data_IF_699674299562
#
_entry.id   IF_699674299562
#
_cell.length_a   1.000
_cell.length_b   1.000
_cell.length_c   1.000
_cell.angle_alpha   90.00
_cell.angle_beta   90.00
_cell.angle_gamma   90.00
#
_symmetry.space_group_name_H-M   'P 1'
#
loop_
_entity.id
_entity.type
_entity.pdbx_description
1 polymer ?
#
# COMPACT_ATOMS: atom_id res chain seq x y z
N UNK A 1 8.60 16.36 -22.25
CA UNK A 1 8.50 15.37 -21.19
C UNK A 1 6.95 15.65 -21.05
N UNK A 2 6.38 14.33 -20.62
CA UNK A 2 4.76 14.60 -20.54
C UNK A 2 4.33 14.71 -19.14
N UNK A 3 3.24 16.08 -19.05
CA UNK A 3 2.88 16.20 -17.77
C UNK A 3 2.92 14.93 -16.58
N UNK A 4 2.52 13.87 -16.49
CA UNK A 4 2.88 13.32 -15.40
C UNK A 4 4.38 13.35 -14.90
N UNK A 5 5.45 13.12 -15.77
CA UNK A 5 7.12 13.42 -15.56
C UNK A 5 7.46 14.80 -14.67
N UNK A 6 6.36 15.67 -15.21
CA UNK A 6 6.39 17.11 -14.50
C UNK A 6 6.43 17.14 -13.17
N UNK A 7 4.99 16.39 -13.16
CA UNK A 7 4.06 16.87 -11.93
C UNK A 7 4.07 15.38 -10.94
N UNK A 8 4.79 14.41 -11.53
CA UNK A 8 5.30 13.29 -10.21
C UNK A 8 6.38 12.60 -10.58
N UNK A 9 6.99 12.22 -11.33
CA UNK A 9 8.02 11.40 -11.70
C UNK A 9 9.03 12.57 -11.28
N UNK A 10 9.34 13.26 -11.93
CA UNK A 10 10.88 14.28 -11.97
C UNK A 10 10.44 15.00 -10.31
N UNK A 11 9.61 15.42 -9.94
CA UNK A 11 9.94 15.96 -8.35
C UNK A 11 10.32 14.57 -7.33
N UNK A 12 9.92 14.15 -7.78
CA UNK A 12 10.14 12.54 -6.91
C UNK A 12 11.38 11.88 -6.94
N UNK A 13 12.13 12.40 -8.36
CA UNK A 13 13.44 11.82 -8.28
C UNK A 13 14.16 12.87 -7.95
N UNK A 14 13.93 14.11 -7.86
CA UNK A 14 14.61 15.34 -7.22
C UNK A 14 14.95 14.86 -6.13
N UNK A 15 13.88 14.77 -5.31
CA UNK A 15 13.50 14.28 -3.90
C UNK A 15 14.49 13.19 -3.16
N UNK A 16 14.10 12.39 -4.24
CA UNK A 16 15.09 10.67 -4.28
C UNK A 16 16.44 11.69 -3.99
N UNK A 17 16.94 11.87 -5.11
CA UNK A 17 18.58 12.27 -5.62
C UNK A 17 18.95 13.08 -4.39
N UNK A 18 18.18 14.45 -3.70
CA UNK A 18 18.46 15.62 -2.72
C UNK A 18 19.16 14.48 -1.26
N UNK A 19 17.89 13.69 -1.05
CA UNK A 19 18.12 12.70 0.28
C UNK A 19 19.08 11.74 0.03
N UNK A 20 20.02 11.15 -1.34
CA UNK A 20 20.43 10.51 -1.67
C UNK A 20 21.89 11.16 -0.92
N UNK A 21 21.78 12.50 -1.69
CA UNK A 21 23.37 13.46 -1.63
C UNK A 21 23.39 13.54 0.29
N UNK A 22 22.22 13.63 0.36
CA UNK A 22 22.62 14.32 1.80
C UNK A 22 23.07 12.99 3.09
N UNK A 23 22.16 12.22 2.36
CA UNK A 23 23.00 10.65 3.57
C UNK A 23 24.41 10.57 2.50
N UNK A 24 24.95 10.48 1.82
CA UNK A 24 26.04 10.17 0.82
C UNK A 24 26.74 11.07 1.35
N UNK A 25 26.80 12.37 1.50
CA UNK A 25 28.02 13.24 2.66
C UNK A 25 28.08 13.07 3.98
N UNK A 26 27.08 12.29 4.55
CA UNK A 26 27.22 11.54 6.22
C UNK A 26 28.05 10.38 5.60
N UNK A 27 28.60 9.71 4.59
CA UNK A 27 29.23 8.66 4.95
C UNK A 27 28.14 7.18 5.05
N UNK A 28 27.23 7.57 5.23
CA UNK A 28 26.20 6.06 5.77
C UNK A 28 26.33 5.02 4.58
N UNK A 29 26.07 3.67 4.99
CA UNK A 29 26.04 3.07 4.55
C UNK A 29 25.07 2.34 3.82
N UNK A 30 24.62 1.76 3.01
CA UNK A 30 23.68 1.75 2.25
C UNK A 30 22.41 2.70 1.54
N UNK A 31 22.96 4.19 1.48
CA UNK A 31 22.76 5.26 1.45
C UNK A 31 21.33 5.11 0.27
N UNK A 32 21.58 4.69 -1.15
CA UNK A 32 20.46 4.64 -1.92
C UNK A 32 18.86 4.29 -1.17
N UNK A 33 19.44 2.77 -0.60
CA UNK A 33 18.20 2.07 0.53
C UNK A 33 17.31 2.69 1.44
N UNK A 34 18.27 3.39 2.32
CA UNK A 34 17.77 4.83 2.88
C UNK A 34 16.96 5.61 2.33
N UNK A 35 17.37 6.18 1.19
CA UNK A 35 16.96 6.85 0.53
C UNK A 35 15.30 6.38 0.24
N UNK A 36 15.16 5.15 -0.18
CA UNK A 36 14.21 4.70 -1.21
C UNK A 36 13.39 4.85 0.64
N UNK A 37 13.53 4.37 1.59
CA UNK A 37 12.55 4.28 2.92
C UNK A 37 12.36 5.67 3.40
N UNK A 38 13.24 6.48 3.67
CA UNK A 38 12.85 8.35 4.09
C UNK A 38 11.75 8.77 2.89
N UNK A 39 12.35 8.82 1.58
CA UNK A 39 11.16 9.02 0.89
C UNK A 39 9.74 8.80 0.63
N UNK A 40 9.67 7.18 1.13
CA UNK A 40 8.62 6.60 1.38
C UNK A 40 8.00 7.21 2.46
N UNK A 41 8.58 7.26 3.43
CA UNK A 41 8.02 7.73 4.68
C UNK A 41 7.71 9.85 4.27
N UNK A 42 8.35 10.18 3.88
CA UNK A 42 7.69 11.40 3.74
C UNK A 42 6.09 11.21 2.68
N UNK A 43 6.40 10.66 1.80
CA UNK A 43 5.07 10.38 0.85
C UNK A 43 3.29 10.12 1.59
N UNK A 44 4.26 8.98 2.51
CA UNK A 44 2.93 8.15 3.39
C UNK A 44 2.67 9.49 4.30
N UNK A 45 3.55 10.50 4.87
CA UNK A 45 3.23 11.70 5.49
C UNK A 45 2.34 12.50 5.36
N UNK A 46 3.00 13.01 4.30
CA UNK A 46 2.25 13.81 3.27
C UNK A 46 0.70 13.66 3.19
N UNK A 47 0.92 12.31 2.58
CA UNK A 47 -1.02 11.42 2.48
C UNK A 47 -1.51 11.18 3.26
N UNK A 48 -0.93 11.48 4.56
CA UNK A 48 -1.45 11.17 6.00
C UNK A 48 -2.86 12.04 6.30
N UNK A 49 -3.36 13.03 6.44
CA UNK A 49 -4.25 13.47 6.62
C UNK A 49 -5.70 12.93 5.51
N UNK A 50 -5.32 12.79 4.04
CA UNK A 50 -6.01 12.00 3.43
C UNK A 50 -6.59 10.56 3.88
N UNK A 51 -5.29 9.91 4.20
CA UNK A 51 -5.31 8.71 4.32
C UNK A 51 -6.37 8.43 5.62
N UNK A 52 -6.04 9.48 6.68
CA UNK A 52 -6.91 9.03 7.56
C UNK A 52 -8.16 9.33 7.68
N UNK A 53 -8.30 9.59 7.09
CA UNK A 53 -10.23 10.51 6.37
C UNK A 53 -10.91 9.20 5.92
N UNK A 54 -9.97 8.35 4.93
CA UNK A 54 -10.19 7.30 4.03
C UNK A 54 -10.30 6.74 4.99
N UNK A 55 -9.47 5.72 5.94
CA UNK A 55 -9.85 5.11 7.07
C UNK A 55 -11.02 5.01 8.01
N UNK A 56 -11.34 6.49 8.41
CA UNK A 56 -12.52 6.87 9.79
C UNK A 56 -13.38 6.45 8.43
N UNK A 57 -13.89 7.22 7.52
CA UNK A 57 -14.96 6.58 6.43
C UNK A 57 -14.69 4.95 6.53
N UNK A 58 -14.38 4.32 6.30
CA UNK A 58 -14.45 3.17 5.99
C UNK A 58 -15.05 1.96 8.00
N UNK A 59 -14.51 2.73 8.64
CA UNK A 59 -14.44 2.36 10.21
C UNK A 59 -16.12 3.09 9.92
N UNK A 60 -17.05 4.25 9.62
CA UNK A 60 -18.11 3.89 9.54
C UNK A 60 -18.86 3.79 8.83
N UNK A 61 -18.77 2.91 7.65
CA UNK A 61 -19.20 1.61 6.71
C UNK A 61 -19.32 0.17 7.54
N UNK A 62 -18.38 0.37 8.50
CA UNK A 62 -18.17 -1.04 9.20
C UNK A 62 -19.20 -1.08 10.35
N UNK A 63 -19.47 0.17 10.38
CA UNK A 63 -20.11 -0.16 12.08
C UNK A 63 -21.54 -0.12 11.38
N UNK A 64 -22.16 0.73 10.12
CA UNK A 64 -23.45 0.45 9.62
C UNK A 64 -23.44 -1.69 8.95
N UNK A 65 -22.98 -2.21 9.39
CA UNK A 65 -23.39 -3.45 8.99
C UNK A 65 -24.13 -4.06 9.18
N UNK A 66 -24.37 -4.18 10.79
CA UNK A 66 -26.08 -4.49 11.08
C UNK A 66 -27.36 -4.24 10.80
N UNK A 67 -27.18 -2.65 10.38
CA UNK A 67 -28.23 -2.07 9.84
C UNK A 67 -28.81 -2.35 8.34
N UNK A 68 -27.48 -2.91 8.03
CA UNK A 68 -27.20 -3.26 6.27
C UNK A 68 -27.85 -4.82 6.31
N UNK A 69 -27.39 -5.51 7.54
CA UNK A 69 -27.34 -6.72 7.63
C UNK A 69 -29.69 -7.01 7.68
N UNK A 70 -29.81 -5.86 8.43
CA UNK A 70 -31.50 -5.72 8.61
C UNK A 70 -32.54 -5.52 7.41
N UNK A 71 -31.77 -4.38 6.33
CA UNK A 71 -32.12 -3.96 5.25
C UNK A 71 -32.39 -5.36 4.33
N UNK A 72 -31.02 -6.12 4.23
CA UNK A 72 -31.34 -7.50 3.98
C UNK A 72 -32.17 -8.34 3.96
N UNK A 73 -32.80 -8.42 5.02
CA UNK A 73 -33.80 -9.18 5.81
C UNK A 73 -35.24 -8.59 5.33
N UNK A 74 -35.46 -7.40 5.65
CA UNK A 74 -36.35 -6.62 5.20
C UNK A 74 -36.69 -6.34 3.27
N UNK A 75 -35.36 -6.61 2.40
CA UNK A 75 -35.87 -6.25 1.85
C UNK A 75 -34.88 -7.04 0.70
N UNK A 76 -34.34 -7.75 0.95
CA UNK A 76 -33.35 -8.46 -0.19
C UNK A 76 -34.01 -9.81 -0.88
N UNK A 77 -35.10 -9.68 -1.37
CA UNK A 77 -36.15 -9.77 -2.17
C UNK A 77 -36.12 -9.21 -3.48
N UNK A 78 -36.37 -7.70 -3.13
CA UNK A 78 -36.49 -6.66 -4.16
C UNK A 78 -34.94 -5.89 -4.18
N UNK A 79 -34.68 -5.99 -5.34
CA UNK A 79 -33.15 -5.35 -5.52
C UNK A 79 -33.19 -4.24 -5.67
N UNK A 80 -33.90 -3.53 -6.00
CA UNK A 80 -34.47 -1.71 -6.31
C UNK A 80 -34.23 -1.37 -5.13
N UNK A 81 -35.66 -1.87 -4.29
CA UNK A 81 -36.09 -1.37 -2.99
C UNK A 81 -34.70 -1.74 -2.23
N UNK A 82 -34.01 -2.45 -2.01
CA UNK A 82 -33.02 -2.95 -1.28
C UNK A 82 -31.98 -1.94 -1.86
N UNK A 83 -31.10 -1.98 -3.04
CA UNK A 83 -30.26 -0.79 -3.17
C UNK A 83 -30.60 1.13 -2.71
N UNK A 84 -32.20 1.21 -2.80
CA UNK A 84 -32.34 2.30 -2.80
C UNK A 84 -32.41 2.37 -0.92
N UNK A 85 -32.65 1.45 -0.12
CA UNK A 85 -32.60 1.80 1.35
C UNK A 85 -31.14 1.67 1.88
N UNK A 86 -30.39 0.86 1.46
CA UNK A 86 -28.74 0.86 1.48
C UNK A 86 -28.56 2.42 1.26
N UNK A 87 -28.73 3.30 0.24
CA UNK A 87 -28.55 3.94 -0.25
C UNK A 87 -29.07 5.43 0.43
N UNK A 88 -30.34 5.54 1.24
CA UNK A 88 -30.64 6.29 2.18
C UNK A 88 -29.89 6.19 3.42
N UNK A 89 -29.90 4.70 4.03
CA UNK A 89 -29.04 4.52 5.16
C UNK A 89 -27.61 5.57 5.40
N UNK A 90 -26.76 5.23 4.22
CA UNK A 90 -25.51 5.55 4.24
C UNK A 90 -25.63 6.81 4.10
N UNK A 91 -26.82 8.10 3.44
CA UNK A 91 -26.96 9.03 3.16
C UNK A 91 -27.25 9.85 4.82
N UNK A 92 -28.08 8.89 5.27
CA UNK A 92 -28.66 9.21 7.16
C UNK A 92 -27.36 9.22 7.35
N UNK A 93 -26.29 8.84 7.28
CA UNK A 93 -25.76 8.48 8.51
C UNK A 93 -24.35 9.14 8.00
N UNK A 94 -24.59 9.81 6.58
CA UNK A 94 -23.29 11.27 6.15
C UNK A 94 -22.14 9.91 5.78
N UNK A 95 -22.10 8.94 5.54
CA UNK A 95 -21.42 7.90 4.57
C UNK A 95 -21.23 7.59 3.16
N UNK A 96 -19.90 8.10 2.83
CA UNK A 96 -19.59 7.57 1.18
C UNK A 96 -18.93 6.92 0.39
N UNK A 97 -19.20 5.69 -0.13
CA UNK A 97 -19.11 4.42 -0.16
C UNK A 97 -17.85 4.63 -1.21
N UNK A 98 -17.71 5.94 -2.22
CA UNK A 98 -16.70 6.05 -3.16
C UNK A 98 -15.16 6.78 -2.14
N UNK A 99 -15.66 7.10 -0.63
CA UNK A 99 -14.31 7.61 0.17
C UNK A 99 -13.49 6.14 0.34
N UNK A 100 -14.06 4.93 0.14
CA UNK A 100 -13.25 4.39 0.45
C UNK A 100 -12.47 3.17 -0.70
N UNK A 101 -12.57 3.76 -1.64
CA UNK A 101 -11.65 3.41 -2.96
C UNK A 101 -10.73 4.57 -3.53
N UNK A 102 -11.12 6.00 -3.13
CA UNK A 102 -10.33 7.29 -3.09
C UNK A 102 -8.81 6.20 -2.88
N UNK A 103 -8.37 5.86 -1.71
CA UNK A 103 -7.07 5.28 -1.60
C UNK A 103 -6.27 4.90 -2.71
N UNK A 104 -6.97 4.04 -3.72
CA UNK A 104 -6.30 3.04 -4.96
C UNK A 104 -6.27 4.13 -5.52
N UNK A 105 -7.27 5.02 -5.81
CA UNK A 105 -7.47 5.79 -7.12
C UNK A 105 -6.12 6.78 -7.19
N UNK A 106 -6.02 7.35 -5.96
CA UNK A 106 -4.64 8.68 -5.90
C UNK A 106 -3.31 7.84 -5.62
N UNK A 107 -3.67 6.18 -5.06
CA UNK A 107 -2.36 5.53 -4.97
C UNK A 107 -1.31 5.49 -6.34
N UNK A 108 -2.53 4.80 -7.24
CA UNK A 108 -1.97 4.24 -8.89
C UNK A 108 -1.18 5.33 -9.21
N UNK A 109 -1.21 6.51 -9.42
CA UNK A 109 -0.53 7.54 -10.22
C UNK A 109 0.87 7.74 -9.20
N UNK A 110 1.00 7.47 -8.01
CA UNK A 110 1.97 8.28 -7.17
C UNK A 110 2.89 6.53 -7.58
N UNK A 111 2.48 5.43 -7.25
CA UNK A 111 3.29 4.16 -7.38
C UNK A 111 3.85 4.17 -8.98
N UNK A 112 3.44 4.55 -9.66
CA UNK A 112 3.53 4.59 -11.27
C UNK A 112 4.77 5.10 -11.68
N UNK A 113 4.65 6.64 -10.68
CA UNK A 113 5.85 7.25 -10.73
C UNK A 113 7.11 7.31 -9.94
N UNK A 114 6.73 6.13 -8.92
CA UNK A 114 8.03 5.70 -7.78
C UNK A 114 8.66 4.47 -8.96
N UNK A 115 7.49 4.01 -9.11
CA UNK A 115 8.18 2.99 -9.61
C UNK A 115 8.82 3.14 -11.05
N UNK A 116 8.96 4.07 -11.87
CA UNK A 116 9.70 4.56 -12.93
C UNK A 116 10.81 5.18 -12.52
N UNK A 117 10.43 5.86 -11.32
CA UNK A 117 11.60 6.31 -9.95
C UNK A 117 13.10 5.30 -9.76
N UNK A 118 12.67 4.51 -8.93
CA UNK A 118 12.77 3.62 -8.55
C UNK A 118 13.96 2.63 -9.66
N UNK A 119 13.02 2.10 -10.50
CA UNK A 119 13.66 0.84 -11.47
C UNK A 119 14.53 2.08 -12.36
N UNK A 120 14.32 3.07 -12.79
CA UNK A 120 15.68 3.75 -13.48
C UNK A 120 17.06 3.62 -12.19
N UNK A 121 16.53 4.25 -11.22
CA UNK A 121 17.93 4.17 -9.79
C UNK A 121 18.33 2.93 -9.84
N UNK A 122 17.53 2.09 -9.89
CA UNK A 122 18.26 1.07 -9.55
C UNK A 122 18.13 -0.18 -10.40
N UNK A 123 18.20 0.12 -11.70
CA UNK A 123 18.98 -0.22 -13.03
C UNK A 123 20.31 0.09 -13.37
N UNK A 124 20.29 1.48 -12.56
CA UNK A 124 21.48 2.32 -13.22
C UNK A 124 22.66 1.76 -12.96
N UNK A 125 23.61 1.42 -13.84
CA UNK A 125 25.29 1.45 -14.23
C UNK A 125 25.65 2.48 -15.22
N UNK A 126 26.74 2.83 -15.30
CA UNK A 126 27.49 3.70 -15.51
C UNK A 126 27.27 5.11 -16.14
N UNK A 127 28.09 5.52 -16.83
CA UNK A 127 28.06 7.06 -17.00
C UNK A 127 26.93 7.42 -17.68
N UNK A 128 26.25 6.23 -18.42
CA UNK A 128 24.62 7.18 -19.42
C UNK A 128 23.99 7.12 -18.20
N UNK A 129 23.47 6.47 -17.18
CA UNK A 129 23.17 6.63 -16.52
C UNK A 129 23.08 8.10 -15.31
N UNK A 130 24.48 8.69 -15.29
CA UNK A 130 24.62 9.87 -14.87
C UNK A 130 24.03 11.25 -15.49
N UNK A 131 24.00 10.96 -16.98
CA UNK A 131 23.75 12.17 -18.02
C UNK A 131 22.40 11.62 -18.14
N UNK A 132 21.50 10.52 -18.17
CA UNK A 132 19.89 10.75 -18.62
C UNK A 132 19.73 11.08 -16.68
N UNK A 133 20.03 10.84 -15.66
CA UNK A 133 19.54 11.56 -14.53
C UNK A 133 19.95 12.92 -14.53
N UNK A 134 20.79 13.37 -14.71
CA UNK A 134 21.44 15.06 -14.52
C UNK A 134 20.60 15.87 -15.58
N UNK A 135 20.32 15.72 -16.72
CA UNK A 135 19.43 15.74 -17.19
C UNK A 135 17.75 16.19 -16.61
N UNK A 136 17.48 15.03 -16.09
CA UNK A 136 15.67 15.22 -15.45
C UNK A 136 16.11 16.04 -13.73
N UNK A 137 17.37 16.51 -13.58
CA UNK A 137 17.20 17.26 -12.23
C UNK A 137 17.08 18.42 -12.40
N UNK A 138 16.10 19.26 -11.36
CA UNK A 138 15.82 20.61 -11.43
C UNK A 138 16.95 21.84 -11.07
N UNK A 139 17.84 20.91 -10.58
CA UNK A 139 19.21 21.93 -10.08
C UNK A 139 20.82 21.24 -10.30
N UNK A 140 21.69 22.10 -10.83
CA UNK A 140 22.83 21.62 -10.51
C UNK A 140 23.62 21.10 -9.39
N UNK A 141 23.14 21.83 -8.51
CA UNK A 141 23.64 21.11 -6.90
C UNK A 141 23.21 19.77 -6.90
N UNK A 142 22.34 19.22 -7.32
CA UNK A 142 22.15 17.65 -6.95
C UNK A 142 22.09 16.53 -8.76
N UNK A 143 22.83 17.23 -9.25
CA UNK A 143 23.81 16.55 -10.11
C UNK A 143 24.90 15.86 -9.55
N UNK A 144 24.94 14.46 -10.12
CA UNK A 144 25.72 13.14 -9.83
C UNK A 144 26.68 13.05 -10.39
N UNK A 145 28.12 13.30 -9.95
CA UNK A 145 29.37 12.75 -10.51
C UNK A 145 29.60 11.23 -11.04
N UNK A 146 28.89 10.12 -10.02
CA UNK A 146 28.75 8.85 -10.32
C UNK A 146 27.47 8.11 -10.06
N UNK A 147 27.41 6.97 -10.72
CA UNK A 147 26.07 6.17 -10.48
C UNK A 147 25.87 6.28 -8.74
N UNK A 148 25.06 5.86 -8.64
CA UNK A 148 25.07 5.90 -6.96
C UNK A 148 25.06 3.90 -6.42
N UNK A 149 25.54 3.64 -5.75
CA UNK A 149 26.03 2.22 -4.94
C UNK A 149 24.55 1.70 -4.83
N UNK A 150 24.42 0.88 -5.35
CA UNK A 150 22.59 0.32 -5.47
C UNK A 150 22.75 -0.86 -3.91
N UNK A 151 24.19 -1.08 -3.46
CA UNK A 151 24.31 -1.65 -2.63
C UNK A 151 23.51 -1.34 -0.92
N UNK A 152 22.70 -2.15 -0.71
CA UNK A 152 21.86 -2.01 0.56
C UNK A 152 21.93 -3.24 1.55
N UNK A 153 22.32 -3.39 2.81
CA UNK A 153 22.41 -4.42 3.51
C UNK A 153 23.14 -5.72 2.95
N UNK A 154 22.69 -6.86 2.76
CA UNK A 154 23.61 -7.92 2.05
C UNK A 154 23.56 -7.90 0.66
N UNK A 155 22.20 -6.60 -0.08
CA UNK A 155 22.08 -7.33 -1.52
C UNK A 155 22.24 -5.93 -2.07
N UNK A 156 22.65 -6.20 -3.85
CA UNK A 156 22.31 -5.15 -4.42
C UNK A 156 20.66 -4.84 -4.51
N UNK A 157 20.04 -3.75 -4.86
CA UNK A 157 18.89 -3.18 -4.71
C UNK A 157 17.96 -3.62 -5.88
N UNK A 158 19.06 -3.58 -6.97
CA UNK A 158 18.97 -4.60 -8.48
C UNK A 158 18.62 -5.94 -8.26
N UNK A 159 19.10 -6.88 -7.49
CA UNK A 159 18.54 -8.25 -7.20
C UNK A 159 17.04 -8.43 -7.24
N UNK A 160 16.81 -9.78 -8.13
CA UNK A 160 15.15 -9.68 -7.96
C UNK A 160 15.59 -11.59 -7.06
N UNK A 161 14.38 -11.56 -5.92
CA UNK A 161 14.38 -12.45 -5.58
C UNK A 161 14.30 -13.60 -6.36
N UNK A 162 13.47 -13.47 -7.45
CA UNK A 162 13.50 -14.95 -8.53
C UNK A 162 14.47 -15.31 -8.91
N UNK A 163 16.13 -14.73 -8.95
CA UNK A 163 17.48 -14.94 -9.05
C UNK A 163 18.25 -15.49 -7.79
N UNK A 164 17.19 -15.92 -7.29
CA UNK A 164 18.25 -16.84 -5.63
C UNK A 164 18.96 -17.60 -5.93
N UNK A 165 19.08 -18.28 -6.97
CA UNK A 165 20.17 -19.09 -7.29
C UNK A 165 21.35 -18.56 -7.65
N UNK A 166 21.72 -17.44 -7.89
CA UNK A 166 22.97 -16.45 -8.14
C UNK A 166 22.76 -15.49 -6.98
N UNK A 167 21.79 -14.98 -6.47
CA UNK A 167 22.24 -14.02 -5.28
C UNK A 167 22.19 -14.87 -3.83
N UNK A 168 21.70 -15.97 -3.57
CA UNK A 168 21.84 -17.15 -2.20
C UNK A 168 20.26 -17.02 -1.87
N UNK A 169 20.01 -17.87 -1.30
CA UNK A 169 18.35 -18.35 -0.84
C UNK A 169 17.66 -17.28 -0.02
N UNK A 170 18.65 -16.67 1.26
CA UNK A 170 17.63 -15.92 2.06
C UNK A 170 17.48 -14.51 1.27
N UNK A 171 17.70 -14.52 0.25
CA UNK A 171 16.66 -13.01 -0.75
C UNK A 171 15.13 -13.77 -0.88
N UNK A 172 14.68 -14.80 -1.08
CA UNK A 172 13.52 -15.37 -0.96
C UNK A 172 12.07 -15.24 0.57
N UNK A 173 12.92 -14.52 1.58
CA UNK A 173 12.19 -13.74 2.95
C UNK A 173 11.66 -12.74 2.35
N UNK A 174 12.05 -12.31 1.43
CA UNK A 174 11.22 -10.40 1.07
C UNK A 174 10.47 -11.03 0.16
N UNK A 175 9.91 -11.39 -0.69
CA UNK A 175 8.60 -11.49 -0.62
C UNK A 175 7.58 -12.56 0.08
N UNK A 176 8.05 -13.21 1.09
CA UNK A 176 6.74 -14.00 2.19
C UNK A 176 6.91 -12.66 2.98
N UNK A 177 7.92 -12.24 3.58
CA UNK A 177 8.02 -10.94 4.59
C UNK A 177 6.70 -9.70 4.03
N UNK A 178 7.16 -9.38 2.60
CA UNK A 178 6.00 -8.23 2.02
C UNK A 178 4.34 -9.21 1.57
N UNK A 179 4.28 -10.50 1.28
CA UNK A 179 2.96 -10.83 1.58
C UNK A 179 2.55 -11.26 3.47
N UNK A 180 3.68 -11.18 4.13
CA UNK A 180 3.17 -11.35 6.11
C UNK A 180 2.63 -9.67 5.84
N UNK A 181 3.28 -8.61 5.66
CA UNK A 181 3.15 -7.48 6.09
C UNK A 181 1.63 -6.92 5.46
N UNK A 182 1.55 -7.30 3.91
CA UNK A 182 0.57 -7.36 3.49
C UNK A 182 -0.85 -7.42 4.04
N UNK A 183 -0.74 -8.93 4.32
CA UNK A 183 -1.45 -9.62 5.27
C UNK A 183 -2.38 -8.96 6.64
N UNK A 184 -1.20 -8.74 6.98
CA UNK A 184 -1.75 -8.11 8.74
C UNK A 184 -2.18 -6.68 7.83
N UNK A 185 -1.91 -5.94 7.23
CA UNK A 185 -2.55 -4.87 7.29
C UNK A 185 -3.78 -4.38 6.04
N UNK A 186 -4.38 -5.82 5.37
CA UNK A 186 -5.46 -6.15 4.93
C UNK A 186 -6.41 -6.44 6.02
N UNK A 187 -6.16 -8.00 7.19
CA UNK A 187 -6.77 -8.17 7.88
C UNK A 187 -7.15 -6.90 9.01
N UNK A 188 -6.30 -5.98 8.90
CA UNK A 188 -6.42 -4.83 10.19
C UNK A 188 -7.69 -4.06 9.02
N UNK A 189 -8.10 -3.69 8.00
CA UNK A 189 -8.70 -2.54 6.95
C UNK A 189 -10.11 -3.91 6.81
N UNK A 190 -10.28 -5.12 6.81
CA UNK A 190 -11.22 -6.00 7.18
C UNK A 190 -12.65 -5.59 8.47
N UNK A 191 -13.44 -5.42 8.99
CA UNK A 191 -13.90 -5.65 9.86
C UNK A 191 -14.42 -6.19 10.15
N UNK A 192 -14.49 -7.06 11.47
CA UNK A 192 -14.54 -8.39 11.91
C UNK A 192 -16.11 -8.69 11.89
N UNK A 193 -16.58 -9.49 11.04
CA UNK A 193 -17.76 -10.07 10.58
C UNK A 193 -18.77 -10.71 12.06
N UNK A 194 -19.82 -10.17 12.96
CA UNK A 194 -20.26 -9.71 13.94
C UNK A 194 -20.57 -11.65 13.71
N UNK A 195 -20.29 -12.13 15.00
CA UNK A 195 -20.46 -13.64 15.40
C UNK A 195 -21.64 -14.45 15.51
N UNK A 196 -23.02 -13.47 15.08
CA UNK A 196 -23.76 -14.07 14.93
C UNK A 196 -24.03 -14.05 13.18
N UNK A 197 -23.58 -15.20 12.68
CA UNK A 197 -24.37 -15.48 11.52
C UNK A 197 -25.62 -16.17 11.68
N UNK A 198 -26.56 -15.49 11.44
CA UNK A 198 -27.94 -15.42 11.03
C UNK A 198 -28.00 -16.83 10.16
N UNK A 199 -28.27 -17.90 10.17
CA UNK A 199 -28.55 -19.37 9.51
C UNK A 199 -29.57 -19.03 8.25
N UNK A 200 -28.64 -19.00 7.28
CA UNK A 200 -29.30 -19.11 5.80
C UNK A 200 -30.02 -20.04 5.76
N UNK A 201 -31.48 -19.62 6.01
CA UNK A 201 -32.76 -20.40 4.95
C UNK A 201 -33.30 -19.96 3.82
N UNK A 202 -32.79 -20.90 2.46
CA UNK A 202 -32.77 -20.87 1.56
C UNK A 202 -31.49 -19.82 0.91
N UNK A 203 -30.58 -21.02 -0.09
CA UNK A 203 -29.09 -20.94 -0.80
C UNK A 203 -29.61 -19.46 -2.08
N UNK A 204 -30.19 -18.57 -2.15
CA UNK A 204 -29.83 -17.16 -2.91
C UNK A 204 -28.70 -16.95 -2.17
N UNK A 205 -27.60 -16.70 -2.83
CA UNK A 205 -26.76 -15.56 -2.79
C UNK A 205 -26.90 -14.32 -3.14
N UNK A 206 -27.52 -12.90 -2.15
CA UNK A 206 -27.28 -11.73 -2.57
C UNK A 206 -26.50 -11.05 -3.02
N UNK A 207 -26.46 -9.66 -3.43
CA UNK A 207 -25.47 -8.90 -3.76
C UNK A 207 -24.08 -8.64 -2.94
N UNK A 208 -24.91 -8.39 -1.79
CA UNK A 208 -24.08 -8.49 -0.48
C UNK A 208 -23.31 -9.35 -0.04
N UNK A 209 -23.84 -11.00 0.48
CA UNK A 209 -22.79 -11.83 0.38
C UNK A 209 -21.67 -12.22 -0.83
N UNK A 210 -21.96 -12.00 -1.96
CA UNK A 210 -21.12 -11.60 -3.37
C UNK A 210 -20.26 -10.65 -2.91
N UNK A 211 -20.34 -8.88 -2.07
CA UNK A 211 -19.43 -8.29 -1.83
C UNK A 211 -18.55 -8.23 -0.80
N UNK A 212 -19.12 -9.36 0.39
CA UNK A 212 -18.61 -9.96 1.57
C UNK A 212 -17.73 -10.87 1.26
N UNK A 213 -17.99 -11.93 0.49
CA UNK A 213 -16.83 -13.00 -0.41
C UNK A 213 -16.10 -12.56 -1.05
N UNK A 214 -16.19 -11.54 -2.06
CA UNK A 214 -15.62 -10.74 -2.90
C UNK A 214 -14.14 -9.98 -1.92
N UNK A 215 -14.70 -8.97 -0.66
CA UNK A 215 -13.84 -8.65 0.51
C UNK A 215 -12.99 -9.58 1.17
N UNK A 216 -13.69 -10.48 1.46
CA UNK A 216 -13.14 -11.91 2.41
C UNK A 216 -11.79 -12.38 1.50
N UNK A 217 -12.32 -12.73 0.24
CA UNK A 217 -10.93 -13.34 -0.70
C UNK A 217 -10.17 -12.18 -1.02
N UNK A 218 -10.80 -10.73 -1.44
CA UNK A 218 -9.12 -10.09 -1.71
C UNK A 218 -8.59 -10.00 -0.53
N UNK A 219 -8.55 -10.24 0.92
CA UNK A 219 -8.03 -10.36 2.21
C UNK A 219 -6.47 -11.41 1.52
N UNK A 220 -7.21 -12.14 1.22
CA UNK A 220 -5.74 -13.12 0.92
C UNK A 220 -5.12 -13.10 -0.37
N UNK A 221 -5.67 -13.13 -1.30
CA UNK A 221 -5.41 -13.04 -3.09
C UNK A 221 -4.64 -11.53 -3.33
N UNK A 222 -4.85 -10.18 -2.48
CA UNK A 222 -4.19 -9.19 -2.89
C UNK A 222 -2.91 -9.28 -1.67
N UNK A 223 -2.85 -9.74 -1.15
CA UNK A 223 -1.58 -10.02 -0.44
C UNK A 223 -0.97 -11.06 -1.25
N UNK A 224 -1.20 -12.42 -1.43
CA UNK A 224 -0.46 -13.21 -2.15
C UNK A 224 0.16 -12.51 -3.38
N UNK A 225 -0.70 -12.39 -4.33
CA UNK A 225 -0.30 -11.61 -5.83
C UNK A 225 0.50 -10.53 -5.62
N UNK A 226 0.24 -9.47 -4.67
CA UNK A 226 2.01 -8.26 -4.12
C UNK A 226 2.86 -9.32 -3.71
N UNK A 227 3.02 -10.57 -3.02
CA UNK A 227 3.95 -11.10 -2.64
C UNK A 227 4.69 -12.33 -3.67
N UNK A 228 3.99 -12.97 -5.09
CA UNK A 228 4.28 -12.69 -5.98
C UNK A 228 5.07 -11.90 -7.35
N UNK A 229 4.45 -10.50 -6.79
CA UNK A 229 4.83 -9.19 -7.98
C UNK A 229 6.42 -9.26 -6.98
N UNK A 230 6.66 -8.98 -5.74
CA UNK A 230 7.80 -8.63 -4.99
C UNK A 230 8.82 -9.92 -5.10
N UNK A 231 8.47 -11.16 -5.98
CA UNK A 231 9.65 -11.93 -6.48
C UNK A 231 9.98 -11.88 -7.53
N UNK A 232 9.31 -11.00 -8.18
CA UNK A 232 9.98 -10.79 -10.00
C UNK A 232 10.45 -9.22 -9.69
N UNK A 233 10.30 -8.80 -9.22
CA UNK A 233 10.52 -6.92 -9.43
C UNK A 233 11.68 -7.02 -7.93
N UNK A 234 12.84 -5.74 -8.32
CA UNK A 234 13.82 -5.48 -7.90
C UNK A 234 13.70 -5.21 -6.43
N UNK A 235 14.92 -5.62 -5.21
CA UNK A 235 14.96 -5.67 -4.20
C UNK A 235 14.28 -3.98 -3.82
N UNK A 236 14.72 -2.87 -4.65
CA UNK A 236 14.99 -1.19 -4.14
C UNK A 236 12.86 -1.10 -4.17
N UNK A 237 12.04 -1.59 -4.87
CA UNK A 237 10.76 -2.35 -5.10
C UNK A 237 9.72 -2.56 -3.87
N UNK A 238 10.55 -3.67 -3.42
CA UNK A 238 9.91 -4.11 -2.30
C UNK A 238 10.38 -3.94 -1.35
N UNK A 239 11.30 -2.97 -0.95
CA UNK A 239 11.54 -1.99 0.09
C UNK A 239 11.04 -0.79 0.44
N UNK A 240 10.55 -0.11 -1.09
CA UNK A 240 9.79 0.76 -0.93
C UNK A 240 8.09 -0.10 -0.58
N UNK A 241 7.78 -1.49 -1.15
CA UNK A 241 6.32 -1.73 -1.01
C UNK A 241 6.47 -1.95 1.01
N UNK A 242 7.67 -2.50 1.36
CA UNK A 242 7.40 -2.81 2.89
C UNK A 242 7.36 -1.95 3.78
N UNK A 243 8.15 -0.55 3.65
CA UNK A 243 8.23 0.49 3.96
C UNK A 243 6.61 1.60 4.31
N UNK A 244 6.19 1.20 3.37
CA UNK A 244 4.46 2.12 2.82
C UNK A 244 3.75 1.10 3.67
N UNK A 245 3.67 -0.48 3.17
CA UNK A 245 2.66 -0.94 4.07
C UNK A 245 3.27 -0.86 5.58
N UNK A 246 4.30 -1.01 6.42
CA UNK A 246 4.22 -1.01 7.60
C UNK A 246 4.26 0.24 8.71
N UNK A 247 4.35 1.48 7.47
CA UNK A 247 3.81 2.73 7.90
C UNK A 247 2.12 2.88 7.69
N UNK A 248 1.38 2.14 7.18
CA UNK A 248 0.30 2.08 6.80
C UNK A 248 -0.43 1.22 8.05
N UNK A 249 0.42 0.29 8.33
CA UNK A 249 0.05 -0.56 9.58
C UNK A 249 -0.18 0.11 10.64
N UNK A 250 1.33 1.02 10.92
CA UNK A 250 0.95 2.17 12.00
C UNK A 250 -0.01 3.01 12.05
N UNK A 251 -0.32 3.49 11.28
CA UNK A 251 -1.38 4.35 10.96
C UNK A 251 -2.80 3.82 11.32
N UNK A 252 -3.14 2.49 10.82
CA UNK A 252 -4.14 2.11 10.42
C UNK A 252 -4.27 1.99 12.15
N UNK A 253 -3.65 1.28 13.00
CA UNK A 253 -3.35 1.10 14.48
C UNK A 253 -3.75 2.38 15.16
N UNK A 254 -3.11 3.17 14.64
CA UNK A 254 -3.64 4.61 15.79
C UNK A 254 -4.50 5.26 15.10
N UNK A 255 -5.48 5.14 14.11
CA UNK A 255 -6.73 5.73 13.74
C UNK A 255 -7.43 4.83 14.10
N UNK A 256 -7.65 3.11 13.91
CA UNK A 256 -8.99 2.40 13.84
C UNK A 256 -8.44 1.07 14.88
N UNK A 257 -7.12 0.82 14.97
CA UNK A 257 -7.28 -0.01 16.14
C UNK A 257 -6.29 -1.29 15.46
N UNK A 258 -6.22 -2.75 15.94
CA UNK A 258 -6.35 -3.92 15.06
C UNK A 258 -7.03 -4.32 14.37
N UNK A 259 -7.97 -3.80 14.39
CA UNK A 259 -9.26 -4.99 13.99
C UNK A 259 -9.64 -6.10 13.95
N UNK A 260 -9.83 -7.12 13.28
CA UNK A 260 -9.64 -8.53 13.23
C UNK A 260 -8.93 -8.81 13.96
N UNK A 261 -7.77 -8.46 14.64
CA UNK A 261 -6.11 -8.91 15.15
C UNK A 261 -6.47 -9.02 16.38
N UNK A 262 -7.34 -7.65 17.13
CA UNK A 262 -7.61 -7.74 18.44
C UNK A 262 -7.41 -9.70 19.13
N UNK A 263 -8.31 -9.98 18.38
CA UNK A 263 -8.66 -11.64 18.95
C UNK A 263 -7.31 -12.33 19.61
N UNK A 264 -6.38 -11.65 18.58
CA UNK A 264 -4.91 -12.09 18.85
C UNK A 264 -3.75 -11.27 19.84
N UNK A 265 -4.25 -10.23 20.21
CA UNK A 265 -3.48 -9.32 21.06
C UNK A 265 -3.66 -9.44 22.24
N UNK A 266 -2.98 -9.43 23.13
CA UNK A 266 -2.75 -9.10 24.67
C UNK A 266 -3.85 -8.01 25.01
N UNK A 267 -4.82 -8.15 25.91
CA UNK A 267 -5.54 -6.96 26.63
C UNK A 267 -5.30 -5.49 26.63
N UNK A 268 -4.02 -5.16 26.77
CA UNK A 268 -3.24 -3.95 26.53
C UNK A 268 -3.19 -3.05 25.50
N UNK A 269 -3.28 -4.51 24.36
CA UNK A 269 -2.66 -3.34 23.09
C UNK A 269 -3.95 -3.61 22.49
N UNK A 270 -5.11 -4.17 23.06
CA UNK A 270 -7.15 -4.25 22.15
C UNK A 270 -7.21 -2.77 22.60
N UNK A 271 -7.72 -1.99 20.70
CA UNK A 271 -8.04 -0.42 20.80
C UNK A 271 -9.31 -0.73 20.03
#
# INVERSE_FOLDING_TARGET
MNPFDIFLTTPILNLLIAIYKILASANIPGTLGLSIIILTAIIRFALWPLTSSQLKSTQKMAALKPHLDRIKTEHGHDKVRHQEEVTKLYKEHGVNPLAGCLPLLLQLPVFFALYNVLNKVVTANGDDFVKTINSQLYSPVLHLDKAPSTSFLTYGLHNKPSEWQQVGMLILLVPLLTGAFQFIQSKMIVAPAPKTAVKKADGKEGMEDTMAQVSSQMTFLMPAMIAFFSYGFPLGLSLYWNTFTIIGIIQQYVISGAGALNQYLPKKWQK
#
